data_IF_337422593419
#
_entry.id   IF_337422593419
#
_cell.length_a   1.000
_cell.length_b   1.000
_cell.length_c   1.000
_cell.angle_alpha   90.00
_cell.angle_beta   90.00
_cell.angle_gamma   90.00
#
_symmetry.space_group_name_H-M   'P 1'
#
loop_
_entity.id
_entity.type
_entity.pdbx_description
1 polymer ?
2 non-polymer ?
3 non-polymer ?
4 water ?
#
# COMPACT_ATOMS: atom_id res chain seq x y z
N UNK A 4 -21.26 -38.82 4.23
CA UNK A 4 -21.00 -38.00 5.42
C UNK A 4 -20.14 -36.79 5.08
N UNK A 5 -20.65 -35.55 5.24
CA UNK A 5 -20.03 -34.38 4.60
C UNK A 5 -18.63 -34.08 5.14
N UNK A 6 -17.90 -33.22 4.43
CA UNK A 6 -16.47 -33.07 4.58
C UNK A 6 -16.15 -32.01 5.63
N UNK A 7 -15.00 -32.19 6.28
CA UNK A 7 -14.40 -31.25 7.23
C UNK A 7 -14.48 -29.82 6.67
N UNK A 8 -15.07 -28.90 7.45
CA UNK A 8 -15.14 -27.49 7.11
C UNK A 8 -14.56 -26.64 8.24
N UNK A 9 -14.16 -25.38 7.95
CA UNK A 9 -13.60 -24.49 8.98
C UNK A 9 -14.59 -24.19 10.11
N UNK A 10 -14.12 -24.05 11.36
CA UNK A 10 -14.97 -23.74 12.46
C UNK A 10 -15.60 -22.36 12.25
N UNK A 11 -16.84 -22.19 12.68
CA UNK A 11 -17.54 -20.90 12.54
C UNK A 11 -17.66 -20.29 13.93
N UNK A 12 -17.35 -19.01 14.07
CA UNK A 12 -17.49 -18.30 15.36
C UNK A 12 -18.99 -18.07 15.61
N UNK A 13 -19.47 -18.12 16.87
CA UNK A 13 -20.87 -17.87 17.18
C UNK A 13 -21.33 -16.52 16.60
N UNK A 14 -22.56 -16.53 16.09
CA UNK A 14 -23.22 -15.56 15.20
C UNK A 14 -23.38 -14.09 15.56
N UNK A 15 -23.51 -13.70 16.82
CA UNK A 15 -23.77 -12.26 17.01
C UNK A 15 -25.13 -11.84 16.46
N UNK A 16 -25.20 -10.77 15.66
CA UNK A 16 -26.48 -10.18 15.15
C UNK A 16 -27.00 -10.86 13.87
N UNK A 17 -28.32 -11.07 13.69
CA UNK A 17 -28.82 -11.83 12.53
C UNK A 17 -28.75 -11.03 11.23
N UNK A 18 -28.76 -9.69 11.35
CA UNK A 18 -28.70 -8.78 10.21
C UNK A 18 -27.24 -8.56 9.81
N UNK A 19 -26.34 -8.55 10.81
CA UNK A 19 -25.09 -7.83 10.71
C UNK A 19 -23.89 -8.79 10.81
N UNK A 20 -24.14 -10.01 11.29
CA UNK A 20 -23.08 -10.94 11.66
C UNK A 20 -22.24 -10.39 12.80
N UNK A 21 -20.93 -10.22 12.53
CA UNK A 21 -19.96 -9.86 13.57
C UNK A 21 -19.42 -8.44 13.32
N UNK A 22 -20.00 -7.74 12.34
CA UNK A 22 -19.37 -6.58 11.74
C UNK A 22 -19.12 -5.50 12.79
N UNK A 23 -20.00 -5.41 13.79
CA UNK A 23 -19.92 -4.35 14.79
C UNK A 23 -18.69 -4.59 15.69
N UNK A 24 -18.50 -5.85 16.10
CA UNK A 24 -17.35 -6.23 16.93
C UNK A 24 -16.07 -6.11 16.10
N UNK A 25 -16.20 -6.38 14.80
CA UNK A 25 -15.08 -6.28 13.86
C UNK A 25 -14.68 -4.81 13.67
N UNK A 26 -15.67 -3.96 13.44
CA UNK A 26 -15.47 -2.55 13.10
C UNK A 26 -14.87 -1.77 14.26
N UNK A 27 -15.14 -2.23 15.49
CA UNK A 27 -14.64 -1.63 16.71
C UNK A 27 -13.11 -1.51 16.62
N UNK A 28 -12.45 -2.66 16.41
CA UNK A 28 -11.03 -2.76 16.13
C UNK A 28 -10.80 -3.98 15.24
N UNK A 29 -10.35 -3.82 13.98
CA UNK A 29 -10.27 -4.99 13.12
C UNK A 29 -9.10 -5.93 13.46
N UNK A 30 -8.00 -5.39 13.98
CA UNK A 30 -6.83 -6.20 14.32
C UNK A 30 -7.13 -7.06 15.55
N UNK A 31 -7.72 -6.44 16.59
CA UNK A 31 -8.10 -7.16 17.80
C UNK A 31 -9.01 -8.35 17.42
N UNK A 32 -10.03 -8.06 16.61
CA UNK A 32 -11.03 -9.05 16.22
C UNK A 32 -10.33 -10.28 15.62
N UNK A 33 -9.49 -10.04 14.60
CA UNK A 33 -8.90 -11.10 13.80
C UNK A 33 -7.88 -11.88 14.66
N UNK A 34 -7.19 -11.17 15.55
CA UNK A 34 -6.27 -11.80 16.51
C UNK A 34 -7.06 -12.76 17.39
N UNK A 35 -8.20 -12.29 17.92
CA UNK A 35 -9.04 -13.08 18.80
C UNK A 35 -9.59 -14.30 18.04
N UNK A 36 -10.02 -14.07 16.78
CA UNK A 36 -10.63 -15.12 15.97
C UNK A 36 -9.63 -16.28 15.83
N UNK A 37 -8.39 -15.95 15.46
CA UNK A 37 -7.37 -16.95 15.21
C UNK A 37 -7.02 -17.64 16.54
N UNK A 38 -6.90 -16.85 17.61
CA UNK A 38 -6.53 -17.38 18.92
C UNK A 38 -7.49 -18.51 19.31
N UNK A 39 -8.77 -18.36 18.95
CA UNK A 39 -9.83 -19.22 19.47
C UNK A 39 -10.10 -20.37 18.50
N UNK A 40 -9.90 -20.15 17.20
CA UNK A 40 -10.39 -21.08 16.18
C UNK A 40 -9.25 -21.58 15.27
N UNK A 41 -8.13 -20.85 15.23
CA UNK A 41 -6.90 -21.32 14.60
C UNK A 41 -6.71 -20.76 13.21
N UNK A 42 -6.05 -21.54 12.34
CA UNK A 42 -5.45 -21.06 11.09
C UNK A 42 -6.55 -20.73 10.08
N UNK A 43 -7.67 -21.46 10.17
CA UNK A 43 -8.78 -21.35 9.21
C UNK A 43 -10.09 -21.20 9.99
N UNK A 44 -10.62 -19.97 9.99
CA UNK A 44 -11.68 -19.58 10.92
C UNK A 44 -12.71 -18.71 10.20
N UNK A 45 -13.98 -19.09 10.35
CA UNK A 45 -15.09 -18.44 9.64
C UNK A 45 -15.83 -17.50 10.59
N UNK A 46 -16.17 -16.33 10.06
CA UNK A 46 -17.07 -15.38 10.71
C UNK A 46 -17.96 -14.77 9.62
N UNK A 47 -18.88 -13.89 10.01
CA UNK A 47 -19.75 -13.34 8.94
C UNK A 47 -19.98 -11.82 9.00
N UNK A 48 -19.43 -11.12 8.01
CA UNK A 48 -19.80 -9.74 7.70
C UNK A 48 -21.18 -9.73 7.01
N UNK A 49 -22.18 -9.19 7.72
CA UNK A 49 -23.55 -9.11 7.22
C UNK A 49 -24.05 -10.53 6.89
N UNK A 50 -24.49 -10.73 5.65
CA UNK A 50 -24.98 -12.03 5.18
C UNK A 50 -23.79 -12.93 4.83
N UNK A 51 -22.70 -12.31 4.36
CA UNK A 51 -21.56 -13.01 3.76
C UNK A 51 -20.76 -13.73 4.84
N UNK A 52 -20.14 -14.86 4.47
CA UNK A 52 -19.29 -15.64 5.36
C UNK A 52 -17.83 -15.49 4.93
N UNK A 53 -17.01 -14.94 5.85
CA UNK A 53 -15.58 -14.74 5.64
C UNK A 53 -14.81 -15.86 6.38
N UNK A 54 -13.76 -16.37 5.73
CA UNK A 54 -12.85 -17.32 6.36
C UNK A 54 -11.46 -16.69 6.43
N UNK A 55 -10.96 -16.51 7.65
CA UNK A 55 -9.65 -15.93 7.91
C UNK A 55 -8.58 -17.01 7.75
N UNK A 56 -7.62 -16.75 6.85
CA UNK A 56 -6.52 -17.66 6.56
C UNK A 56 -5.21 -17.07 7.12
N UNK A 57 -4.74 -17.64 8.22
CA UNK A 57 -3.52 -17.16 8.86
C UNK A 57 -2.54 -18.32 9.03
N UNK A 58 -1.27 -17.96 9.21
CA UNK A 58 -0.17 -18.91 9.25
C UNK A 58 0.39 -19.18 7.87
N UNK A 59 1.52 -19.90 7.87
CA UNK A 59 2.30 -20.18 6.67
C UNK A 59 1.45 -20.93 5.65
N UNK A 60 0.82 -22.02 6.08
CA UNK A 60 0.19 -22.98 5.18
C UNK A 60 -1.05 -22.35 4.55
N UNK A 61 -1.92 -21.76 5.39
CA UNK A 61 -3.16 -21.16 4.92
C UNK A 61 -2.84 -19.96 4.02
N UNK A 62 -1.81 -19.20 4.38
CA UNK A 62 -1.34 -18.06 3.60
C UNK A 62 -0.94 -18.54 2.20
N UNK A 63 -0.23 -19.66 2.13
CA UNK A 63 0.27 -20.23 0.89
C UNK A 63 -0.91 -20.53 -0.05
N UNK A 64 -1.92 -21.22 0.49
CA UNK A 64 -3.10 -21.61 -0.29
C UNK A 64 -3.79 -20.35 -0.84
N UNK A 65 -3.70 -19.24 -0.10
CA UNK A 65 -4.34 -17.99 -0.48
C UNK A 65 -3.60 -17.39 -1.68
N UNK A 66 -2.27 -17.23 -1.55
CA UNK A 66 -1.49 -16.43 -2.49
C UNK A 66 -1.25 -17.22 -3.78
N UNK A 67 -1.34 -18.56 -3.69
CA UNK A 67 -0.95 -19.44 -4.78
C UNK A 67 -2.17 -19.89 -5.57
N UNK A 68 -3.36 -19.55 -5.06
CA UNK A 68 -4.61 -19.90 -5.74
C UNK A 68 -4.63 -19.26 -7.12
N UNK A 69 -5.06 -20.01 -8.16
CA UNK A 69 -5.40 -19.42 -9.46
C UNK A 69 -6.45 -18.31 -9.33
N UNK A 70 -6.49 -17.40 -10.31
CA UNK A 70 -7.42 -16.28 -10.31
C UNK A 70 -8.85 -16.81 -10.51
N UNK A 71 -8.95 -18.04 -11.01
CA UNK A 71 -10.23 -18.67 -11.33
C UNK A 71 -10.85 -19.24 -10.05
N UNK A 72 -10.01 -19.49 -9.04
CA UNK A 72 -10.45 -20.04 -7.76
C UNK A 72 -10.82 -18.89 -6.82
N UNK A 73 -9.88 -17.96 -6.62
CA UNK A 73 -10.08 -16.78 -5.79
C UNK A 73 -10.11 -15.53 -6.68
N UNK A 74 -11.21 -14.77 -6.62
CA UNK A 74 -11.37 -13.57 -7.43
C UNK A 74 -11.18 -12.33 -6.54
N UNK A 75 -10.36 -11.39 -7.01
CA UNK A 75 -10.06 -10.18 -6.25
C UNK A 75 -10.98 -9.04 -6.71
N UNK A 76 -11.83 -9.34 -7.71
CA UNK A 76 -12.80 -8.37 -8.21
C UNK A 76 -13.59 -7.71 -7.10
N UNK A 77 -14.35 -8.48 -6.29
CA UNK A 77 -15.26 -7.86 -5.33
C UNK A 77 -14.65 -7.14 -4.12
N UNK A 78 -13.31 -7.19 -3.97
CA UNK A 78 -12.66 -6.34 -2.99
C UNK A 78 -12.93 -4.86 -3.32
N UNK A 79 -12.89 -4.51 -4.61
CA UNK A 79 -12.70 -3.12 -5.01
C UNK A 79 -13.94 -2.53 -5.69
N UNK A 80 -15.11 -3.16 -5.56
CA UNK A 80 -16.31 -2.64 -6.22
C UNK A 80 -16.51 -1.18 -5.80
N UNK A 81 -16.04 -0.86 -4.59
CA UNK A 81 -16.02 0.48 -4.03
C UNK A 81 -15.22 1.41 -4.96
N UNK A 82 -14.23 0.83 -5.66
CA UNK A 82 -13.25 1.60 -6.42
C UNK A 82 -13.68 1.68 -7.89
N UNK A 83 -14.52 0.74 -8.32
CA UNK A 83 -14.80 0.55 -9.73
C UNK A 83 -15.21 1.88 -10.36
N UNK A 84 -16.02 2.72 -9.68
CA UNK A 84 -16.38 4.02 -10.23
C UNK A 84 -15.18 4.96 -10.35
N UNK A 85 -14.19 4.79 -9.46
CA UNK A 85 -12.99 5.63 -9.45
C UNK A 85 -12.05 5.16 -10.57
N UNK A 86 -11.92 3.84 -10.71
CA UNK A 86 -10.96 3.24 -11.64
C UNK A 86 -11.54 3.26 -13.06
N UNK A 87 -12.84 3.01 -13.16
CA UNK A 87 -13.55 2.94 -14.44
C UNK A 87 -14.11 1.55 -14.69
N UNK A 88 -15.27 1.50 -15.34
CA UNK A 88 -15.90 0.23 -15.73
C UNK A 88 -14.99 -0.48 -16.73
N UNK A 89 -14.76 -1.78 -16.48
CA UNK A 89 -13.97 -2.63 -17.36
C UNK A 89 -12.49 -2.36 -17.27
N UNK A 90 -12.11 -1.54 -16.28
CA UNK A 90 -10.68 -1.18 -16.00
C UNK A 90 -10.11 -2.07 -14.88
N UNK A 91 -8.81 -2.02 -14.66
CA UNK A 91 -8.15 -3.08 -13.84
C UNK A 91 -9.04 -3.29 -12.61
N UNK A 92 -9.35 -4.55 -12.35
CA UNK A 92 -10.14 -5.23 -11.26
C UNK A 92 -11.65 -5.11 -11.59
N UNK A 93 -11.98 -4.58 -12.78
CA UNK A 93 -13.38 -4.54 -13.30
C UNK A 93 -13.39 -5.21 -14.68
N UNK A 94 -12.20 -5.57 -15.18
CA UNK A 94 -11.99 -6.21 -16.46
C UNK A 94 -12.05 -7.73 -16.28
N UNK A 95 -12.14 -8.44 -17.41
CA UNK A 95 -12.20 -9.90 -17.42
C UNK A 95 -10.78 -10.45 -17.26
N UNK A 96 -10.65 -11.60 -16.59
CA UNK A 96 -9.40 -12.06 -16.00
C UNK A 96 -8.24 -11.71 -16.94
N UNK A 97 -8.42 -12.02 -18.22
CA UNK A 97 -7.35 -11.97 -19.22
C UNK A 97 -6.92 -10.51 -19.44
N UNK A 98 -7.91 -9.61 -19.57
CA UNK A 98 -7.65 -8.21 -19.86
C UNK A 98 -7.06 -7.54 -18.62
N UNK A 99 -7.63 -7.85 -17.45
CA UNK A 99 -7.10 -7.40 -16.17
C UNK A 99 -5.59 -7.66 -16.13
N UNK A 100 -5.19 -8.91 -16.43
CA UNK A 100 -3.88 -9.41 -16.08
C UNK A 100 -2.83 -8.81 -17.04
N UNK A 101 -3.28 -8.43 -18.24
CA UNK A 101 -2.41 -7.77 -19.21
C UNK A 101 -2.14 -6.34 -18.76
N UNK A 102 -3.18 -5.67 -18.24
CA UNK A 102 -3.06 -4.29 -17.77
C UNK A 102 -2.08 -4.26 -16.58
N UNK A 103 -2.21 -5.23 -15.68
CA UNK A 103 -1.33 -5.32 -14.51
C UNK A 103 0.11 -5.58 -14.96
N UNK A 104 0.27 -6.34 -16.04
CA UNK A 104 1.59 -6.73 -16.54
C UNK A 104 2.25 -5.53 -17.25
N UNK A 105 1.44 -4.57 -17.69
CA UNK A 105 1.96 -3.34 -18.28
C UNK A 105 2.56 -2.46 -17.17
N UNK A 106 1.96 -2.52 -15.98
CA UNK A 106 2.41 -1.71 -14.85
C UNK A 106 3.77 -2.22 -14.35
N UNK A 107 3.96 -3.54 -14.37
CA UNK A 107 5.03 -4.17 -13.60
C UNK A 107 6.36 -3.53 -13.98
N UNK A 108 6.71 -3.42 -15.29
CA UNK A 108 8.02 -2.90 -15.69
C UNK A 108 8.13 -1.38 -15.54
N UNK A 109 6.99 -0.70 -15.35
CA UNK A 109 6.96 0.74 -15.19
C UNK A 109 7.32 1.12 -13.74
N UNK A 110 7.39 0.11 -12.86
CA UNK A 110 7.52 0.33 -11.43
C UNK A 110 8.78 -0.36 -10.89
N UNK A 111 9.54 -1.01 -11.77
CA UNK A 111 10.82 -1.62 -11.41
C UNK A 111 11.91 -1.21 -12.41
N UNK A 112 13.16 -1.57 -12.08
CA UNK A 112 14.26 -1.64 -13.03
C UNK A 112 14.43 -0.28 -13.73
N UNK A 113 14.18 -0.26 -15.04
CA UNK A 113 14.79 0.73 -15.93
C UNK A 113 14.50 2.14 -15.43
N UNK A 114 13.23 2.47 -15.05
CA UNK A 114 12.94 3.85 -14.66
C UNK A 114 13.30 4.18 -13.21
N UNK A 115 13.80 3.18 -12.46
CA UNK A 115 13.96 3.31 -11.02
C UNK A 115 15.01 4.38 -10.70
N UNK A 116 16.03 4.52 -11.55
CA UNK A 116 17.11 5.46 -11.29
C UNK A 116 16.60 6.89 -11.46
N UNK A 117 15.74 7.11 -12.46
CA UNK A 117 15.11 8.41 -12.69
C UNK A 117 14.17 8.73 -11.53
N UNK A 118 13.36 7.74 -11.14
CA UNK A 118 12.41 7.87 -10.05
C UNK A 118 13.15 8.32 -8.78
N UNK A 119 14.30 7.69 -8.50
CA UNK A 119 15.13 8.01 -7.34
C UNK A 119 15.43 9.51 -7.32
N UNK A 120 15.94 10.02 -8.45
CA UNK A 120 16.42 11.39 -8.55
C UNK A 120 15.26 12.35 -8.32
N UNK A 121 14.12 12.04 -8.95
CA UNK A 121 12.90 12.82 -8.81
C UNK A 121 12.49 12.90 -7.35
N UNK A 122 12.48 11.75 -6.67
CA UNK A 122 12.04 11.66 -5.29
C UNK A 122 12.99 12.48 -4.42
N UNK A 123 14.30 12.28 -4.62
CA UNK A 123 15.30 13.03 -3.86
C UNK A 123 15.08 14.52 -4.09
N UNK A 124 14.94 14.91 -5.37
CA UNK A 124 14.75 16.30 -5.75
C UNK A 124 13.56 16.90 -4.99
N UNK A 125 12.45 16.15 -4.93
CA UNK A 125 11.20 16.67 -4.42
C UNK A 125 11.33 16.92 -2.90
N UNK A 126 12.07 16.05 -2.21
CA UNK A 126 12.24 16.18 -0.76
C UNK A 126 13.18 17.35 -0.47
N UNK A 127 14.29 17.41 -1.22
CA UNK A 127 15.22 18.53 -1.15
C UNK A 127 14.45 19.84 -1.33
N UNK A 128 13.50 19.85 -2.26
CA UNK A 128 12.77 21.06 -2.64
C UNK A 128 11.91 21.52 -1.46
N UNK A 129 11.21 20.57 -0.83
CA UNK A 129 10.25 20.87 0.22
C UNK A 129 10.99 21.36 1.46
N UNK A 130 12.24 20.91 1.63
CA UNK A 130 13.02 21.17 2.83
C UNK A 130 13.46 22.64 2.84
N UNK A 131 13.55 23.24 1.65
CA UNK A 131 14.06 24.60 1.50
C UNK A 131 13.09 25.61 2.13
N UNK A 132 11.80 25.23 2.19
CA UNK A 132 10.76 26.09 2.72
C UNK A 132 10.92 26.21 4.23
N UNK A 133 11.54 25.19 4.84
CA UNK A 133 11.41 24.92 6.26
C UNK A 133 12.15 25.99 7.07
N UNK A 134 11.57 26.36 8.22
CA UNK A 134 12.23 27.19 9.23
C UNK A 134 13.38 26.39 9.85
N UNK A 135 14.12 27.02 10.76
CA UNK A 135 15.30 26.41 11.37
C UNK A 135 14.84 25.39 12.42
N UNK A 136 13.61 25.58 12.91
CA UNK A 136 12.98 24.69 13.88
C UNK A 136 11.46 24.87 13.79
N UNK A 137 10.72 23.90 14.32
CA UNK A 137 9.27 23.98 14.37
C UNK A 137 8.63 22.65 14.72
N UNK A 138 7.31 22.61 14.57
CA UNK A 138 6.48 21.49 14.99
C UNK A 138 5.47 21.16 13.88
N UNK A 139 5.57 19.93 13.37
CA UNK A 139 4.78 19.51 12.21
C UNK A 139 4.02 18.23 12.59
N UNK A 140 2.90 18.00 11.90
CA UNK A 140 2.22 16.71 11.91
C UNK A 140 2.88 15.79 10.89
N UNK A 141 3.55 14.75 11.39
CA UNK A 141 4.43 13.90 10.60
C UNK A 141 3.63 13.17 9.53
N UNK A 142 2.36 12.86 9.84
CA UNK A 142 1.53 12.06 8.94
C UNK A 142 1.01 12.94 7.80
N UNK A 143 0.85 14.24 8.07
CA UNK A 143 0.54 15.22 7.04
C UNK A 143 1.75 15.43 6.15
N UNK A 144 2.95 15.46 6.76
CA UNK A 144 4.19 15.63 6.00
C UNK A 144 4.34 14.46 5.01
N UNK A 145 4.23 13.22 5.51
CA UNK A 145 4.54 12.06 4.69
C UNK A 145 3.48 11.89 3.60
N UNK A 146 2.27 12.41 3.84
CA UNK A 146 1.16 12.28 2.88
C UNK A 146 1.36 13.26 1.73
N UNK A 147 1.76 14.50 2.05
CA UNK A 147 2.17 15.47 1.04
C UNK A 147 3.30 14.88 0.20
N UNK A 148 4.39 14.55 0.90
CA UNK A 148 5.65 14.14 0.28
C UNK A 148 5.38 13.00 -0.70
N UNK A 149 4.52 12.06 -0.28
CA UNK A 149 4.29 10.83 -1.01
C UNK A 149 3.45 11.11 -2.26
N UNK A 150 2.54 12.08 -2.19
CA UNK A 150 1.67 12.39 -3.32
C UNK A 150 2.45 13.22 -4.35
N UNK A 151 3.37 14.07 -3.89
CA UNK A 151 4.21 14.87 -4.78
C UNK A 151 5.15 13.96 -5.57
N UNK A 152 5.81 13.03 -4.86
CA UNK A 152 6.79 12.13 -5.46
C UNK A 152 6.05 11.12 -6.35
N UNK A 153 4.94 10.57 -5.85
CA UNK A 153 4.12 9.62 -6.59
C UNK A 153 3.77 10.22 -7.96
N UNK A 154 3.12 11.38 -7.92
CA UNK A 154 2.46 11.95 -9.09
C UNK A 154 3.51 12.38 -10.12
N UNK A 155 4.62 12.93 -9.62
CA UNK A 155 5.74 13.30 -10.48
C UNK A 155 6.26 12.06 -11.22
N UNK A 156 6.28 10.91 -10.52
CA UNK A 156 6.89 9.69 -11.04
C UNK A 156 5.89 8.92 -11.91
N UNK A 157 4.63 8.87 -11.50
CA UNK A 157 3.65 8.04 -12.18
C UNK A 157 2.96 8.84 -13.30
N UNK A 158 2.79 10.14 -13.09
CA UNK A 158 2.02 10.98 -14.00
C UNK A 158 2.97 11.84 -14.84
N UNK A 159 3.93 12.50 -14.19
CA UNK A 159 4.94 13.32 -14.85
C UNK A 159 4.90 14.75 -14.35
N UNK A 160 5.77 15.59 -14.92
CA UNK A 160 6.04 16.93 -14.39
C UNK A 160 4.80 17.81 -14.54
N UNK A 161 3.98 17.54 -15.55
CA UNK A 161 2.81 18.35 -15.86
C UNK A 161 1.94 18.47 -14.61
N UNK A 162 1.84 17.37 -13.85
CA UNK A 162 0.88 17.26 -12.76
C UNK A 162 1.44 17.88 -11.49
N UNK A 163 2.76 18.12 -11.47
CA UNK A 163 3.41 18.76 -10.33
C UNK A 163 3.39 20.28 -10.52
N UNK A 164 3.31 20.73 -11.79
CA UNK A 164 3.45 22.13 -12.11
C UNK A 164 2.13 22.71 -12.61
N UNK A 165 1.89 22.57 -13.91
CA UNK A 165 0.83 23.25 -14.63
C UNK A 165 -0.54 22.78 -14.09
N UNK A 166 -0.62 21.49 -13.73
CA UNK A 166 -1.88 20.89 -13.30
C UNK A 166 -1.84 20.61 -11.81
N UNK A 167 -0.91 21.23 -11.10
CA UNK A 167 -0.76 21.04 -9.66
C UNK A 167 -2.12 21.25 -8.99
N UNK A 168 -2.58 22.50 -8.97
CA UNK A 168 -3.79 22.89 -8.25
C UNK A 168 -4.95 21.97 -8.66
N UNK A 169 -5.15 21.83 -9.97
CA UNK A 169 -6.36 21.19 -10.47
C UNK A 169 -6.36 19.72 -10.03
N UNK A 170 -5.20 19.07 -10.17
CA UNK A 170 -5.08 17.64 -9.84
C UNK A 170 -5.33 17.44 -8.34
N UNK A 171 -4.79 18.34 -7.52
CA UNK A 171 -4.99 18.30 -6.07
C UNK A 171 -6.48 18.15 -5.76
N UNK A 172 -7.29 19.04 -6.34
CA UNK A 172 -8.73 19.04 -6.15
C UNK A 172 -9.36 17.76 -6.66
N UNK A 173 -8.86 17.27 -7.79
CA UNK A 173 -9.38 16.06 -8.42
C UNK A 173 -9.12 14.87 -7.49
N UNK A 174 -7.92 14.83 -6.90
CA UNK A 174 -7.51 13.69 -6.08
C UNK A 174 -8.39 13.62 -4.84
N UNK A 175 -8.66 14.74 -4.18
CA UNK A 175 -9.45 14.71 -2.94
C UNK A 175 -10.89 14.35 -3.28
N UNK A 176 -11.37 14.77 -4.46
CA UNK A 176 -12.76 14.52 -4.85
C UNK A 176 -12.92 13.03 -5.20
N UNK A 177 -11.86 12.41 -5.74
CA UNK A 177 -11.82 10.97 -5.94
C UNK A 177 -11.74 10.27 -4.57
N UNK A 178 -10.84 10.79 -3.72
CA UNK A 178 -10.60 10.28 -2.37
C UNK A 178 -11.91 10.23 -1.59
N UNK A 179 -12.63 11.35 -1.56
CA UNK A 179 -13.83 11.52 -0.75
C UNK A 179 -14.88 10.48 -1.18
N UNK A 180 -14.80 10.05 -2.44
CA UNK A 180 -15.79 9.16 -3.04
C UNK A 180 -15.59 7.72 -2.57
N UNK A 181 -14.60 7.50 -1.71
CA UNK A 181 -14.40 6.23 -1.04
C UNK A 181 -15.17 6.24 0.28
N UNK A 182 -16.48 5.98 0.16
CA UNK A 182 -17.40 5.85 1.28
C UNK A 182 -17.81 4.38 1.41
N UNK A 183 -17.90 3.82 2.64
CA UNK A 183 -18.14 2.39 2.82
C UNK A 183 -19.53 1.96 2.28
N UNK A 184 -20.46 2.92 2.22
CA UNK A 184 -21.79 2.65 1.69
C UNK A 184 -21.66 2.27 0.21
N UNK A 185 -20.60 2.77 -0.44
CA UNK A 185 -20.35 2.48 -1.85
C UNK A 185 -20.03 1.00 -2.04
N UNK A 186 -19.24 0.42 -1.13
CA UNK A 186 -18.93 -1.01 -1.16
C UNK A 186 -20.19 -1.82 -0.83
N UNK A 187 -20.87 -1.42 0.24
CA UNK A 187 -22.09 -2.08 0.70
C UNK A 187 -23.13 -2.03 -0.41
N UNK A 188 -23.34 -0.83 -0.98
CA UNK A 188 -24.35 -0.63 -2.02
C UNK A 188 -23.78 -1.04 -3.37
N UNK A 189 -24.65 -1.53 -4.28
CA UNK A 189 -24.30 -1.62 -5.69
C UNK A 189 -24.38 -0.15 -6.14
N UNK A 190 -24.82 0.65 -5.16
CA UNK A 190 -25.41 1.97 -5.40
C UNK A 190 -24.26 2.94 -5.64
N UNK A 191 -24.56 4.04 -6.35
CA UNK A 191 -23.55 4.99 -6.76
C UNK A 191 -23.93 6.46 -6.65
N UNK A 192 -25.22 6.77 -6.82
CA UNK A 192 -25.71 8.15 -6.76
C UNK A 192 -25.77 8.77 -5.37
N UNK A 193 -25.24 9.98 -5.26
CA UNK A 193 -25.27 10.81 -4.05
C UNK A 193 -24.61 12.14 -4.38
N UNK A 194 -24.58 13.15 -3.47
CA UNK A 194 -23.87 14.39 -3.74
C UNK A 194 -22.35 14.21 -3.87
N UNK A 195 -21.76 13.42 -2.98
CA UNK A 195 -20.32 13.23 -2.94
C UNK A 195 -19.90 12.30 -4.10
N UNK A 196 -20.89 11.67 -4.74
CA UNK A 196 -20.62 10.65 -5.75
C UNK A 196 -20.51 11.29 -7.14
N UNK A 197 -21.31 12.34 -7.41
CA UNK A 197 -21.21 13.04 -8.69
C UNK A 197 -19.93 13.89 -8.69
N UNK A 198 -19.53 14.31 -7.49
CA UNK A 198 -18.25 15.04 -7.33
C UNK A 198 -17.12 14.06 -7.65
N UNK A 199 -17.31 12.79 -7.29
CA UNK A 199 -16.32 11.73 -7.52
C UNK A 199 -16.28 11.41 -9.02
N UNK A 200 -17.46 11.44 -9.66
CA UNK A 200 -17.59 11.09 -11.07
C UNK A 200 -17.05 12.23 -11.93
N UNK A 201 -17.37 13.47 -11.56
CA UNK A 201 -16.93 14.65 -12.30
C UNK A 201 -15.40 14.68 -12.31
N UNK A 202 -14.79 14.29 -11.19
CA UNK A 202 -13.32 14.30 -11.04
C UNK A 202 -12.67 13.29 -11.98
N UNK A 203 -13.25 12.10 -12.09
CA UNK A 203 -12.73 11.03 -12.98
C UNK A 203 -12.80 11.52 -14.43
N UNK A 204 -13.90 12.19 -14.79
CA UNK A 204 -14.10 12.69 -16.14
C UNK A 204 -13.03 13.73 -16.45
N UNK A 205 -12.82 14.65 -15.51
CA UNK A 205 -11.84 15.76 -15.69
C UNK A 205 -10.43 15.20 -15.85
N UNK A 206 -10.10 14.17 -15.07
CA UNK A 206 -8.75 13.60 -15.09
C UNK A 206 -8.52 12.91 -16.44
N UNK A 207 -9.54 12.19 -16.94
CA UNK A 207 -9.44 11.53 -18.22
C UNK A 207 -9.29 12.58 -19.33
N UNK A 208 -9.98 13.71 -19.17
CA UNK A 208 -9.83 14.85 -20.07
C UNK A 208 -8.36 15.26 -20.08
N UNK A 209 -7.77 15.39 -18.89
CA UNK A 209 -6.43 15.95 -18.73
C UNK A 209 -5.39 14.95 -19.25
N UNK A 210 -5.69 13.65 -19.08
CA UNK A 210 -4.84 12.59 -19.59
C UNK A 210 -4.84 12.67 -21.13
N UNK A 211 -6.03 12.86 -21.71
CA UNK A 211 -6.19 12.84 -23.16
C UNK A 211 -5.40 14.00 -23.78
N UNK A 212 -5.49 15.18 -23.16
CA UNK A 212 -4.84 16.38 -23.66
C UNK A 212 -3.32 16.17 -23.65
N UNK A 213 -2.83 15.46 -22.64
CA UNK A 213 -1.40 15.38 -22.38
C UNK A 213 -0.77 14.33 -23.30
N UNK A 214 -1.51 13.24 -23.55
CA UNK A 214 -1.15 12.28 -24.59
C UNK A 214 -0.91 13.04 -25.91
N UNK A 215 -1.85 13.91 -26.26
CA UNK A 215 -1.84 14.62 -27.52
C UNK A 215 -0.69 15.63 -27.54
N UNK A 216 -0.45 16.30 -26.40
CA UNK A 216 0.54 17.36 -26.34
C UNK A 216 1.95 16.77 -26.33
N UNK A 217 2.12 15.65 -25.62
CA UNK A 217 3.39 14.93 -25.62
C UNK A 217 3.67 14.41 -27.04
N UNK A 218 2.60 14.00 -27.72
CA UNK A 218 2.70 13.47 -29.08
C UNK A 218 2.95 14.60 -30.09
N UNK A 219 2.26 15.73 -29.89
CA UNK A 219 2.44 16.92 -30.79
C UNK A 219 3.89 17.36 -30.66
N UNK A 220 4.37 17.43 -29.41
CA UNK A 220 5.78 17.64 -29.13
C UNK A 220 6.55 16.33 -29.34
N UNK A 221 7.81 16.27 -28.91
CA UNK A 221 8.57 15.04 -29.01
C UNK A 221 9.26 14.70 -27.68
N UNK A 222 8.86 15.37 -26.59
CA UNK A 222 9.39 15.07 -25.27
C UNK A 222 8.99 13.64 -24.89
N UNK A 223 9.96 12.86 -24.39
CA UNK A 223 9.73 11.49 -23.97
C UNK A 223 10.17 11.33 -22.51
N UNK A 224 9.31 11.78 -21.59
CA UNK A 224 9.58 11.78 -20.16
C UNK A 224 9.52 10.34 -19.62
N UNK A 225 10.12 10.14 -18.44
CA UNK A 225 10.09 8.85 -17.75
C UNK A 225 9.05 8.90 -16.62
N UNK A 226 7.91 8.26 -16.87
CA UNK A 226 6.86 8.08 -15.89
C UNK A 226 5.96 6.93 -16.35
N UNK A 227 5.15 6.41 -15.42
CA UNK A 227 4.30 5.25 -15.69
C UNK A 227 3.35 5.62 -16.85
N UNK A 228 2.86 6.87 -16.82
CA UNK A 228 1.97 7.41 -17.83
C UNK A 228 2.57 7.18 -19.22
N UNK A 229 3.79 7.68 -19.43
CA UNK A 229 4.48 7.55 -20.71
C UNK A 229 4.53 6.08 -21.12
N UNK A 230 4.88 5.21 -20.15
CA UNK A 230 5.14 3.80 -20.45
C UNK A 230 3.82 3.11 -20.79
N UNK A 231 2.71 3.65 -20.27
CA UNK A 231 1.38 3.13 -20.56
C UNK A 231 0.94 3.60 -21.95
N UNK A 232 1.38 4.79 -22.36
CA UNK A 232 1.18 5.25 -23.73
C UNK A 232 1.90 4.29 -24.68
N UNK A 233 3.13 3.92 -24.33
CA UNK A 233 4.04 3.21 -25.23
C UNK A 233 3.74 1.70 -25.20
N UNK A 234 2.84 1.28 -24.30
CA UNK A 234 2.51 -0.13 -24.14
C UNK A 234 1.55 -0.57 -25.25
N UNK A 235 1.25 -1.86 -25.29
CA UNK A 235 0.15 -2.40 -26.07
C UNK A 235 -0.24 -3.80 -25.56
N UNK A 236 -1.51 -4.16 -25.76
CA UNK A 236 -2.00 -5.51 -25.55
C UNK A 236 -1.30 -6.47 -26.51
N UNK A 237 -1.51 -7.77 -26.29
CA UNK A 237 -0.82 -8.82 -27.03
C UNK A 237 -1.32 -8.84 -28.48
N UNK A 238 -2.50 -8.27 -28.73
CA UNK A 238 -3.09 -8.27 -30.06
C UNK A 238 -2.65 -7.02 -30.82
N UNK A 239 -1.92 -6.13 -30.15
CA UNK A 239 -1.28 -4.99 -30.80
C UNK A 239 -2.08 -3.71 -30.62
N UNK A 240 -3.28 -3.83 -30.03
CA UNK A 240 -4.13 -2.68 -29.75
C UNK A 240 -3.55 -1.88 -28.58
N UNK A 241 -3.97 -0.62 -28.48
CA UNK A 241 -3.42 0.32 -27.51
C UNK A 241 -4.43 0.52 -26.37
N UNK A 242 -3.90 0.97 -25.23
CA UNK A 242 -4.72 1.47 -24.13
C UNK A 242 -5.48 2.72 -24.61
N UNK A 243 -6.74 2.85 -24.16
CA UNK A 243 -7.54 4.05 -24.34
C UNK A 243 -7.26 5.02 -23.19
N UNK A 244 -7.63 6.32 -23.33
CA UNK A 244 -7.53 7.25 -22.21
C UNK A 244 -8.37 6.81 -21.01
N UNK A 245 -9.51 6.15 -21.26
CA UNK A 245 -10.32 5.58 -20.20
C UNK A 245 -9.46 4.63 -19.36
N UNK A 246 -8.65 3.81 -20.05
CA UNK A 246 -7.92 2.71 -19.41
C UNK A 246 -6.65 3.26 -18.74
N UNK A 247 -5.96 4.16 -19.45
CA UNK A 247 -4.74 4.76 -18.93
C UNK A 247 -5.07 5.53 -17.65
N UNK A 248 -6.24 6.19 -17.64
CA UNK A 248 -6.64 7.06 -16.53
C UNK A 248 -6.93 6.20 -15.30
N UNK A 249 -7.70 5.13 -15.50
CA UNK A 249 -8.03 4.18 -14.43
C UNK A 249 -6.78 3.54 -13.84
N UNK A 250 -5.87 3.12 -14.72
CA UNK A 250 -4.69 2.35 -14.32
C UNK A 250 -3.76 3.25 -13.49
N UNK A 251 -3.70 4.54 -13.85
CA UNK A 251 -2.83 5.49 -13.17
C UNK A 251 -3.41 5.84 -11.80
N UNK A 252 -4.74 5.90 -11.72
CA UNK A 252 -5.44 6.26 -10.49
C UNK A 252 -5.29 5.10 -9.50
N UNK A 253 -5.43 3.87 -10.00
CA UNK A 253 -5.32 2.67 -9.18
C UNK A 253 -3.90 2.61 -8.58
N UNK A 254 -2.92 3.03 -9.37
CA UNK A 254 -1.51 2.95 -9.00
C UNK A 254 -1.22 3.97 -7.88
N UNK A 255 -1.86 5.14 -7.97
CA UNK A 255 -1.61 6.22 -7.04
C UNK A 255 -2.29 5.90 -5.70
N UNK A 256 -3.50 5.33 -5.77
CA UNK A 256 -4.26 4.97 -4.59
C UNK A 256 -3.55 3.82 -3.86
N UNK A 257 -3.00 2.90 -4.66
CA UNK A 257 -2.30 1.73 -4.15
C UNK A 257 -1.09 2.17 -3.30
N UNK A 258 -0.41 3.24 -3.74
CA UNK A 258 0.91 3.57 -3.24
C UNK A 258 0.91 4.72 -2.24
N UNK A 259 -0.19 5.46 -2.14
CA UNK A 259 -0.14 6.76 -1.48
C UNK A 259 -0.12 6.58 0.06
N UNK A 260 -1.22 6.07 0.62
CA UNK A 260 -1.37 6.00 2.07
C UNK A 260 -0.52 4.85 2.63
N UNK A 261 -0.30 3.83 1.80
CA UNK A 261 0.56 2.71 2.14
C UNK A 261 1.99 3.20 2.38
N UNK A 262 2.52 3.95 1.41
CA UNK A 262 3.85 4.54 1.50
C UNK A 262 3.91 5.51 2.69
N UNK A 263 3.00 6.49 2.69
CA UNK A 263 3.06 7.62 3.60
C UNK A 263 2.95 7.13 5.05
N UNK A 264 2.09 6.14 5.28
CA UNK A 264 1.91 5.53 6.58
C UNK A 264 3.18 4.83 7.04
N UNK A 265 3.78 4.06 6.13
CA UNK A 265 4.97 3.26 6.42
C UNK A 265 6.14 4.21 6.73
N UNK A 266 6.24 5.29 5.96
CA UNK A 266 7.32 6.27 6.14
C UNK A 266 7.18 6.91 7.52
N UNK A 267 5.94 7.25 7.90
CA UNK A 267 5.64 7.84 9.19
C UNK A 267 6.08 6.90 10.32
N UNK A 268 5.85 5.59 10.12
CA UNK A 268 6.14 4.60 11.16
C UNK A 268 7.65 4.37 11.27
N UNK A 269 8.36 4.45 10.13
CA UNK A 269 9.80 4.25 10.13
C UNK A 269 10.44 5.34 11.00
N UNK A 270 9.92 6.56 10.90
CA UNK A 270 10.46 7.69 11.66
C UNK A 270 10.06 7.56 13.13
N UNK A 271 8.79 7.23 13.38
CA UNK A 271 8.31 7.09 14.75
C UNK A 271 9.13 6.00 15.46
N UNK A 272 9.32 4.85 14.80
CA UNK A 272 9.96 3.71 15.44
C UNK A 272 11.43 4.04 15.74
N UNK A 273 12.08 4.76 14.82
CA UNK A 273 13.45 5.22 15.03
C UNK A 273 13.51 6.25 16.16
N UNK A 274 12.47 7.10 16.25
CA UNK A 274 12.49 8.21 17.20
C UNK A 274 12.18 7.70 18.62
N UNK A 275 11.55 6.53 18.74
CA UNK A 275 11.32 5.96 20.09
C UNK A 275 12.35 4.86 20.35
N UNK A 276 13.29 4.66 19.44
CA UNK A 276 14.35 3.63 19.61
C UNK A 276 15.71 4.23 19.24
N UNK A 277 16.38 4.96 20.13
CA UNK A 277 17.63 5.63 19.81
C UNK A 277 18.74 4.75 19.25
N UNK A 278 18.73 3.47 19.61
CA UNK A 278 19.80 2.57 19.22
C UNK A 278 19.70 2.31 17.70
N UNK A 279 18.47 2.30 17.18
CA UNK A 279 18.24 2.06 15.76
C UNK A 279 18.35 3.39 15.00
N UNK A 280 17.96 4.49 15.65
CA UNK A 280 18.15 5.82 15.08
C UNK A 280 19.64 6.03 14.81
N UNK A 281 20.48 5.56 15.73
CA UNK A 281 21.93 5.71 15.65
C UNK A 281 22.46 4.85 14.49
N UNK A 282 21.95 3.63 14.38
CA UNK A 282 22.41 2.68 13.36
C UNK A 282 22.05 3.22 11.98
N UNK A 283 20.89 3.89 11.86
CA UNK A 283 20.40 4.36 10.57
C UNK A 283 21.14 5.66 10.20
N UNK A 284 21.32 6.57 11.16
CA UNK A 284 22.08 7.80 10.92
C UNK A 284 23.50 7.44 10.50
N UNK A 285 24.10 6.47 11.19
CA UNK A 285 25.45 6.02 10.91
C UNK A 285 25.54 5.56 9.44
N UNK A 286 24.51 4.82 9.01
CA UNK A 286 24.46 4.28 7.66
C UNK A 286 24.31 5.43 6.66
N UNK A 287 23.45 6.39 6.97
CA UNK A 287 23.14 7.51 6.10
C UNK A 287 24.39 8.39 5.96
N UNK A 288 25.00 8.72 7.10
CA UNK A 288 26.18 9.59 7.14
C UNK A 288 27.32 8.92 6.34
N UNK A 289 27.42 7.59 6.47
CA UNK A 289 28.40 6.79 5.75
C UNK A 289 28.17 6.91 4.24
N UNK A 290 26.88 6.88 3.86
CA UNK A 290 26.47 7.00 2.46
C UNK A 290 27.01 8.31 1.88
N UNK A 291 26.94 9.39 2.67
CA UNK A 291 27.29 10.71 2.18
C UNK A 291 28.80 10.88 2.08
N UNK A 292 29.58 10.14 2.89
CA UNK A 292 31.03 10.19 2.72
C UNK A 292 31.45 9.23 1.60
N UNK A 293 30.55 8.34 1.18
CA UNK A 293 30.88 7.34 0.16
C UNK A 293 30.42 7.81 -1.22
N UNK A 294 29.31 8.57 -1.27
CA UNK A 294 28.71 8.94 -2.55
C UNK A 294 28.62 10.46 -2.69
N UNK A 295 28.53 11.16 -1.55
CA UNK A 295 28.50 12.62 -1.52
C UNK A 295 27.14 13.16 -1.93
N UNK A 296 26.24 12.26 -2.36
CA UNK A 296 24.86 12.60 -2.70
C UNK A 296 24.04 11.32 -2.65
N UNK A 297 22.72 11.48 -2.49
CA UNK A 297 21.82 10.33 -2.53
C UNK A 297 21.59 9.94 -3.99
N UNK A 298 21.99 8.71 -4.29
CA UNK A 298 22.14 8.20 -5.64
C UNK A 298 21.42 6.84 -5.70
N UNK A 299 20.98 6.45 -6.90
CA UNK A 299 20.24 5.20 -7.05
C UNK A 299 21.08 4.04 -6.52
N UNK A 300 22.39 4.10 -6.76
CA UNK A 300 23.32 3.02 -6.43
C UNK A 300 23.50 2.96 -4.91
N UNK A 301 23.39 4.11 -4.23
CA UNK A 301 23.58 4.20 -2.79
C UNK A 301 22.33 3.68 -2.07
N UNK A 302 21.16 3.90 -2.66
CA UNK A 302 19.89 3.49 -2.07
C UNK A 302 19.77 1.97 -2.10
N UNK A 303 20.38 1.35 -3.11
CA UNK A 303 20.27 -0.12 -3.32
C UNK A 303 20.90 -0.88 -2.15
N UNK A 304 21.88 -0.26 -1.48
CA UNK A 304 22.64 -0.93 -0.42
C UNK A 304 22.54 -0.10 0.87
N UNK A 305 21.43 -0.28 1.59
CA UNK A 305 21.22 0.31 2.91
C UNK A 305 20.60 -0.73 3.84
N UNK A 306 21.36 -1.78 4.25
CA UNK A 306 20.79 -2.93 4.92
C UNK A 306 20.09 -2.56 6.23
N UNK A 307 20.70 -1.65 7.00
CA UNK A 307 20.19 -1.27 8.30
C UNK A 307 18.80 -0.64 8.14
N UNK A 308 18.64 0.19 7.11
CA UNK A 308 17.40 0.94 6.92
C UNK A 308 16.36 0.05 6.23
N UNK A 309 16.82 -0.82 5.33
CA UNK A 309 15.97 -1.85 4.73
C UNK A 309 15.31 -2.67 5.85
N UNK A 310 16.13 -3.09 6.81
CA UNK A 310 15.74 -4.06 7.83
C UNK A 310 14.73 -3.40 8.78
N UNK A 311 14.94 -2.09 9.02
CA UNK A 311 14.02 -1.29 9.83
C UNK A 311 12.68 -1.20 9.11
N UNK A 312 12.70 -0.95 7.80
CA UNK A 312 11.48 -0.82 7.00
C UNK A 312 10.73 -2.16 7.06
N UNK A 313 11.48 -3.26 6.93
CA UNK A 313 10.89 -4.60 6.91
C UNK A 313 10.18 -4.87 8.24
N UNK A 314 10.80 -4.47 9.34
CA UNK A 314 10.26 -4.74 10.67
C UNK A 314 9.06 -3.82 10.92
N UNK A 315 9.14 -2.59 10.43
CA UNK A 315 8.02 -1.65 10.51
C UNK A 315 6.84 -2.23 9.74
N UNK A 316 7.13 -2.92 8.63
CA UNK A 316 6.06 -3.48 7.79
C UNK A 316 5.54 -4.78 8.41
N UNK A 317 6.37 -5.48 9.19
CA UNK A 317 5.90 -6.63 9.94
C UNK A 317 4.85 -6.17 10.97
N UNK A 318 5.20 -5.13 11.74
CA UNK A 318 4.41 -4.74 12.90
C UNK A 318 3.33 -3.73 12.50
N UNK A 319 3.50 -3.07 11.35
CA UNK A 319 2.51 -2.11 10.86
C UNK A 319 2.27 -2.31 9.37
N UNK A 320 1.76 -3.48 8.92
CA UNK A 320 1.31 -3.63 7.55
C UNK A 320 0.08 -2.77 7.27
N UNK A 321 0.16 -1.80 6.32
CA UNK A 321 -0.91 -0.84 6.12
C UNK A 321 -2.21 -1.43 5.55
N UNK A 322 -2.11 -2.60 4.90
CA UNK A 322 -3.28 -3.38 4.51
C UNK A 322 -3.39 -4.64 5.38
N UNK A 323 -4.51 -4.79 6.08
CA UNK A 323 -4.64 -5.78 7.14
C UNK A 323 -5.74 -6.79 6.81
N UNK A 324 -6.50 -6.55 5.74
CA UNK A 324 -7.48 -7.52 5.27
C UNK A 324 -7.47 -7.58 3.74
N UNK A 325 -6.90 -8.66 3.20
CA UNK A 325 -6.87 -8.93 1.76
C UNK A 325 -7.96 -9.96 1.43
N UNK A 326 -8.96 -9.54 0.65
CA UNK A 326 -10.21 -10.30 0.50
C UNK A 326 -10.30 -10.90 -0.90
N UNK A 327 -10.87 -12.11 -0.98
CA UNK A 327 -11.23 -12.76 -2.24
C UNK A 327 -12.59 -13.44 -2.10
N UNK A 328 -13.35 -13.47 -3.21
CA UNK A 328 -14.49 -14.36 -3.39
C UNK A 328 -13.97 -15.75 -3.83
N UNK A 329 -14.47 -16.80 -3.18
CA UNK A 329 -14.25 -18.18 -3.60
C UNK A 329 -15.23 -18.50 -4.74
N UNK A 330 -14.68 -18.84 -5.91
CA UNK A 330 -15.45 -19.07 -7.12
C UNK A 330 -15.55 -20.57 -7.40
N UNK A 331 -14.77 -21.36 -6.64
CA UNK A 331 -14.68 -22.80 -6.83
C UNK A 331 -14.25 -23.43 -5.49
N UNK A 332 -14.99 -24.45 -5.05
CA UNK A 332 -14.61 -25.21 -3.86
C UNK A 332 -13.09 -25.38 -3.88
N UNK A 333 -12.42 -24.95 -2.79
CA UNK A 333 -11.02 -25.27 -2.59
C UNK A 333 -10.77 -25.58 -1.10
N UNK A 334 -9.63 -26.24 -0.87
CA UNK A 334 -9.36 -27.00 0.34
C UNK A 334 -8.05 -26.48 0.95
N UNK A 335 -8.13 -26.00 2.20
CA UNK A 335 -6.96 -25.44 2.88
C UNK A 335 -6.80 -26.15 4.23
N UNK A 336 -5.65 -26.82 4.38
CA UNK A 336 -5.30 -27.55 5.59
C UNK A 336 -6.41 -28.55 5.93
N UNK A 337 -6.96 -29.19 4.89
CA UNK A 337 -7.80 -30.37 5.05
C UNK A 337 -9.25 -29.99 5.32
N UNK A 338 -9.52 -28.69 5.37
CA UNK A 338 -10.87 -28.15 5.46
C UNK A 338 -11.31 -27.63 4.08
N UNK A 339 -12.60 -27.69 3.83
CA UNK A 339 -13.17 -27.32 2.51
C UNK A 339 -13.90 -25.99 2.61
N UNK A 340 -13.56 -25.06 1.73
CA UNK A 340 -14.20 -23.75 1.64
C UNK A 340 -15.00 -23.68 0.35
N UNK A 341 -16.33 -23.56 0.50
CA UNK A 341 -17.27 -23.70 -0.60
C UNK A 341 -17.27 -22.40 -1.42
N UNK A 342 -17.40 -22.55 -2.75
CA UNK A 342 -17.71 -21.44 -3.64
C UNK A 342 -18.86 -20.62 -3.04
N UNK A 343 -18.78 -19.29 -3.18
CA UNK A 343 -19.77 -18.37 -2.66
C UNK A 343 -19.29 -17.69 -1.39
N UNK A 344 -18.43 -18.39 -0.64
CA UNK A 344 -17.81 -17.84 0.56
C UNK A 344 -16.69 -16.88 0.16
N UNK A 345 -16.29 -16.03 1.10
CA UNK A 345 -15.09 -15.21 0.96
C UNK A 345 -13.98 -15.76 1.86
N UNK A 346 -12.76 -15.29 1.56
CA UNK A 346 -11.53 -15.77 2.17
C UNK A 346 -10.56 -14.58 2.19
N UNK A 347 -9.84 -14.41 3.31
CA UNK A 347 -9.00 -13.23 3.48
C UNK A 347 -7.73 -13.57 4.26
N UNK A 348 -6.61 -13.05 3.76
CA UNK A 348 -5.33 -13.08 4.44
C UNK A 348 -5.20 -11.85 5.36
N UNK A 349 -4.52 -12.04 6.50
CA UNK A 349 -4.43 -11.03 7.54
C UNK A 349 -2.97 -10.85 7.95
N UNK A 350 -2.22 -9.99 7.24
CA UNK A 350 -0.82 -9.71 7.58
C UNK A 350 -0.60 -9.40 9.06
N UNK A 351 -1.38 -8.48 9.62
CA UNK A 351 -1.14 -7.99 10.97
C UNK A 351 -1.22 -9.16 11.97
N UNK A 352 -1.98 -10.20 11.58
CA UNK A 352 -2.15 -11.37 12.43
C UNK A 352 -0.98 -12.34 12.22
N UNK A 353 -0.72 -12.70 10.95
CA UNK A 353 0.22 -13.76 10.64
C UNK A 353 1.63 -13.32 11.05
N UNK A 354 1.86 -12.01 11.06
CA UNK A 354 3.15 -11.42 11.40
C UNK A 354 3.44 -11.59 12.91
N UNK A 355 2.41 -11.95 13.67
CA UNK A 355 2.47 -11.94 15.12
C UNK A 355 2.36 -13.39 15.66
N UNK A 356 2.52 -14.36 14.75
CA UNK A 356 2.57 -15.76 15.11
C UNK A 356 3.97 -16.09 15.65
N UNK A 357 4.06 -16.62 16.88
CA UNK A 357 5.36 -16.82 17.54
C UNK A 357 6.26 -17.82 16.81
N UNK A 358 5.66 -18.82 16.17
CA UNK A 358 6.39 -19.90 15.53
C UNK A 358 7.11 -19.36 14.29
N UNK A 359 6.57 -18.30 13.69
CA UNK A 359 7.20 -17.63 12.56
C UNK A 359 8.14 -16.53 13.06
N UNK A 360 7.65 -15.72 14.00
CA UNK A 360 8.36 -14.53 14.46
C UNK A 360 8.54 -14.59 15.97
N UNK A 361 9.58 -15.29 16.46
CA UNK A 361 9.78 -15.44 17.91
C UNK A 361 9.78 -14.08 18.62
N UNK A 362 9.09 -14.01 19.76
CA UNK A 362 8.88 -12.77 20.49
C UNK A 362 8.22 -11.76 19.56
N UNK A 363 7.03 -12.09 19.01
CA UNK A 363 6.44 -11.35 17.90
C UNK A 363 6.21 -9.86 18.18
N UNK A 364 5.99 -9.50 19.45
CA UNK A 364 5.60 -8.13 19.77
C UNK A 364 6.84 -7.25 19.88
N UNK A 365 8.02 -7.85 19.80
CA UNK A 365 9.27 -7.10 19.88
C UNK A 365 9.66 -6.59 18.49
N UNK A 366 10.08 -5.33 18.44
CA UNK A 366 10.65 -4.68 17.26
C UNK A 366 12.14 -5.04 17.17
N UNK A 367 12.51 -5.76 16.10
CA UNK A 367 13.86 -6.26 15.94
C UNK A 367 14.21 -6.33 14.46
N UNK A 368 14.93 -5.34 13.91
CA UNK A 368 15.29 -5.35 12.49
C UNK A 368 16.21 -6.51 12.12
N UNK A 369 16.90 -7.07 13.11
CA UNK A 369 17.96 -8.05 12.89
C UNK A 369 17.32 -9.41 12.60
N UNK A 370 16.00 -9.47 12.57
CA UNK A 370 15.27 -10.66 12.12
C UNK A 370 15.68 -10.99 10.68
N UNK A 371 16.13 -9.96 9.95
CA UNK A 371 16.16 -9.97 8.50
C UNK A 371 17.62 -10.01 8.00
N UNK A 372 18.55 -10.17 8.94
CA UNK A 372 19.93 -10.47 8.63
C UNK A 372 20.00 -11.82 7.93
N UNK A 373 21.07 -12.10 7.15
CA UNK A 373 21.17 -13.37 6.45
C UNK A 373 21.15 -14.58 7.40
N UNK A 374 21.61 -14.38 8.63
CA UNK A 374 21.71 -15.44 9.62
C UNK A 374 20.29 -15.87 10.04
N UNK A 375 19.33 -14.92 10.00
CA UNK A 375 18.01 -15.13 10.56
C UNK A 375 16.95 -15.07 9.46
N UNK A 376 15.77 -15.61 9.76
CA UNK A 376 14.75 -15.97 8.78
C UNK A 376 13.95 -14.73 8.36
N UNK A 377 13.83 -14.56 7.04
CA UNK A 377 13.14 -13.44 6.39
C UNK A 377 12.12 -14.00 5.40
N UNK A 378 12.64 -14.64 4.34
CA UNK A 378 11.84 -15.21 3.25
C UNK A 378 11.64 -16.71 3.49
N UNK A 379 12.40 -17.26 4.44
CA UNK A 379 12.60 -18.71 4.55
C UNK A 379 11.25 -19.41 4.54
N UNK A 380 10.21 -18.68 4.98
CA UNK A 380 8.83 -18.93 4.56
C UNK A 380 8.32 -17.70 3.80
N UNK A 381 8.01 -17.89 2.51
CA UNK A 381 7.67 -16.78 1.62
C UNK A 381 6.21 -16.37 1.85
N UNK A 382 5.53 -17.06 2.78
CA UNK A 382 4.13 -16.82 3.06
C UNK A 382 3.91 -16.62 4.57
N UNK A 383 5.00 -16.30 5.28
CA UNK A 383 4.91 -15.73 6.62
C UNK A 383 4.78 -14.22 6.58
N UNK A 384 5.92 -13.56 6.40
CA UNK A 384 5.98 -12.14 6.08
C UNK A 384 5.27 -11.86 4.76
N UNK A 385 4.25 -11.00 4.78
CA UNK A 385 3.37 -10.83 3.64
C UNK A 385 2.76 -9.42 3.62
N UNK A 386 3.57 -8.41 3.97
CA UNK A 386 3.12 -7.03 4.02
C UNK A 386 2.77 -6.53 2.62
N UNK A 387 3.46 -7.09 1.61
CA UNK A 387 3.16 -6.80 0.21
C UNK A 387 2.34 -7.94 -0.41
N UNK A 388 1.64 -8.70 0.44
CA UNK A 388 0.98 -9.93 0.00
C UNK A 388 1.96 -10.88 -0.65
N UNK A 389 1.54 -11.52 -1.74
CA UNK A 389 2.30 -12.63 -2.31
C UNK A 389 1.63 -13.22 -3.55
N UNK A 390 2.35 -14.13 -4.22
CA UNK A 390 1.83 -14.87 -5.35
C UNK A 390 1.68 -13.98 -6.58
N UNK A 391 0.77 -14.35 -7.47
CA UNK A 391 0.61 -13.63 -8.75
C UNK A 391 0.29 -12.15 -8.51
N UNK A 392 -0.44 -11.84 -7.43
CA UNK A 392 -0.92 -10.48 -7.23
C UNK A 392 -0.21 -9.82 -6.04
N UNK A 393 1.05 -10.20 -5.81
CA UNK A 393 1.96 -9.45 -4.96
C UNK A 393 2.05 -8.00 -5.47
N UNK A 394 2.26 -7.05 -4.55
CA UNK A 394 2.50 -5.65 -4.87
C UNK A 394 3.44 -5.55 -6.08
N UNK A 395 3.04 -4.77 -7.09
CA UNK A 395 3.91 -4.40 -8.20
C UNK A 395 4.89 -3.31 -7.75
N UNK A 396 4.44 -2.50 -6.80
CA UNK A 396 5.11 -1.25 -6.45
C UNK A 396 6.05 -1.40 -5.28
N UNK A 397 6.38 -2.64 -4.92
CA UNK A 397 7.11 -2.93 -3.69
C UNK A 397 8.53 -2.36 -3.80
N UNK A 398 9.16 -2.54 -4.96
CA UNK A 398 10.50 -1.97 -5.20
C UNK A 398 10.42 -0.44 -5.16
N UNK A 399 9.42 0.12 -5.85
CA UNK A 399 9.22 1.56 -5.88
C UNK A 399 9.05 2.08 -4.44
N UNK A 400 8.22 1.38 -3.67
CA UNK A 400 7.92 1.76 -2.29
C UNK A 400 9.22 1.80 -1.47
N UNK A 401 10.06 0.78 -1.60
CA UNK A 401 11.26 0.64 -0.78
C UNK A 401 12.23 1.78 -1.11
N UNK A 402 12.36 2.13 -2.39
CA UNK A 402 13.28 3.19 -2.81
C UNK A 402 12.74 4.55 -2.35
N UNK A 403 11.44 4.76 -2.55
CA UNK A 403 10.77 6.00 -2.14
C UNK A 403 11.01 6.22 -0.64
N UNK A 404 10.78 5.19 0.16
CA UNK A 404 10.81 5.30 1.62
C UNK A 404 12.25 5.55 2.07
N UNK A 405 13.20 4.80 1.49
CA UNK A 405 14.61 4.96 1.79
C UNK A 405 15.05 6.39 1.44
N UNK A 406 14.69 6.83 0.23
CA UNK A 406 15.08 8.14 -0.28
C UNK A 406 14.59 9.23 0.68
N UNK A 407 13.31 9.15 1.08
CA UNK A 407 12.70 10.19 1.89
C UNK A 407 13.40 10.24 3.25
N UNK A 408 13.72 9.07 3.81
CA UNK A 408 14.24 8.98 5.16
C UNK A 408 15.70 9.49 5.18
N UNK A 409 16.49 9.08 4.19
CA UNK A 409 17.84 9.59 4.04
C UNK A 409 17.83 11.13 4.12
N UNK A 410 17.11 11.76 3.19
CA UNK A 410 17.21 13.19 2.98
C UNK A 410 16.76 13.91 4.26
N UNK A 411 15.68 13.41 4.88
CA UNK A 411 15.12 14.03 6.07
C UNK A 411 16.14 13.96 7.22
N UNK A 412 16.72 12.78 7.42
CA UNK A 412 17.55 12.51 8.59
C UNK A 412 18.92 13.16 8.42
N UNK A 413 19.36 13.32 7.16
CA UNK A 413 20.66 13.92 6.85
C UNK A 413 20.64 15.40 7.20
N UNK A 414 19.48 16.04 7.09
CA UNK A 414 19.37 17.49 7.13
C UNK A 414 18.72 17.94 8.45
N UNK A 415 18.02 17.03 9.12
CA UNK A 415 17.13 17.42 10.22
C UNK A 415 17.21 16.41 11.36
N UNK A 416 17.42 16.95 12.57
CA UNK A 416 17.10 16.29 13.84
C UNK A 416 15.58 16.32 14.06
N UNK A 417 15.04 15.21 14.58
CA UNK A 417 13.63 15.14 14.98
C UNK A 417 13.52 14.64 16.42
N UNK A 418 12.35 14.89 17.02
CA UNK A 418 11.95 14.25 18.27
C UNK A 418 10.43 14.26 18.39
N UNK A 419 9.89 13.25 19.06
CA UNK A 419 8.45 13.12 19.27
C UNK A 419 7.97 14.22 20.22
N UNK A 420 6.76 14.73 19.96
CA UNK A 420 6.21 15.88 20.68
C UNK A 420 5.28 15.38 21.78
N UNK A 421 5.09 14.05 21.81
CA UNK A 421 4.18 13.39 22.74
C UNK A 421 4.84 12.10 23.25
N UNK A 422 4.22 11.49 24.25
CA UNK A 422 4.78 10.31 24.92
C UNK A 422 4.91 9.17 23.90
N UNK A 423 6.03 8.43 23.95
CA UNK A 423 6.36 7.45 22.89
C UNK A 423 5.27 6.41 22.67
N UNK A 424 4.64 5.98 23.77
CA UNK A 424 3.69 4.86 23.77
C UNK A 424 2.35 5.35 23.23
N UNK A 425 2.24 6.65 22.96
CA UNK A 425 0.99 7.30 22.59
C UNK A 425 0.79 7.23 21.06
N UNK A 426 1.87 6.93 20.34
CA UNK A 426 1.79 6.71 18.90
C UNK A 426 1.37 5.26 18.64
N UNK A 427 0.18 5.11 18.05
CA UNK A 427 -0.51 3.84 17.92
C UNK A 427 -1.13 3.76 16.52
N UNK A 428 -1.32 2.53 16.02
CA UNK A 428 -2.05 2.30 14.79
C UNK A 428 -3.53 2.68 15.02
N UNK A 429 -4.11 3.36 14.03
CA UNK A 429 -5.56 3.54 13.93
C UNK A 429 -6.13 2.45 13.01
N UNK A 430 -6.60 1.35 13.63
CA UNK A 430 -6.98 0.17 12.88
C UNK A 430 -8.36 0.37 12.24
N UNK A 431 -8.93 1.55 12.43
CA UNK A 431 -10.28 1.87 11.95
C UNK A 431 -10.21 2.49 10.55
N UNK A 432 -8.98 2.80 10.09
CA UNK A 432 -8.80 3.43 8.79
C UNK A 432 -8.65 2.35 7.72
N UNK A 433 -9.21 2.63 6.54
CA UNK A 433 -9.28 1.70 5.42
C UNK A 433 -7.86 1.25 5.04
N UNK A 434 -6.93 2.22 5.01
CA UNK A 434 -5.50 1.97 5.00
C UNK A 434 -4.94 2.34 6.37
N UNK A 435 -4.44 1.34 7.11
CA UNK A 435 -4.01 1.55 8.49
C UNK A 435 -2.76 2.43 8.49
N UNK A 436 -2.80 3.47 9.32
CA UNK A 436 -1.70 4.41 9.49
C UNK A 436 -1.62 4.80 10.96
N UNK A 437 -0.62 5.59 11.38
CA UNK A 437 -0.58 6.04 12.76
C UNK A 437 -1.82 6.91 13.02
N UNK A 438 -2.25 7.02 14.28
CA UNK A 438 -3.44 7.83 14.67
C UNK A 438 -3.20 9.30 14.31
N UNK A 439 -4.26 9.99 13.89
CA UNK A 439 -4.16 11.28 13.17
C UNK A 439 -3.41 12.41 13.86
N UNK A 440 -3.60 12.78 15.13
CA UNK A 440 -2.73 13.81 15.68
C UNK A 440 -1.44 13.04 15.96
N UNK A 441 -0.40 13.39 15.21
CA UNK A 441 0.92 12.71 15.16
C UNK A 441 1.97 13.80 14.99
N UNK A 442 2.22 14.57 16.05
CA UNK A 442 3.13 15.74 16.10
C UNK A 442 4.60 15.32 16.29
N UNK A 443 5.49 16.08 15.66
CA UNK A 443 6.92 15.83 15.61
C UNK A 443 7.62 17.19 15.58
N UNK A 444 8.85 17.24 16.12
CA UNK A 444 9.64 18.47 16.16
C UNK A 444 10.88 18.30 15.29
N UNK A 445 11.37 19.41 14.73
CA UNK A 445 12.50 19.39 13.79
C UNK A 445 13.41 20.60 14.08
N UNK A 446 14.69 20.43 13.70
CA UNK A 446 15.77 21.40 13.93
C UNK A 446 16.88 21.10 12.93
N UNK A 447 17.25 22.07 12.08
CA UNK A 447 18.31 21.89 11.09
C UNK A 447 19.51 21.24 11.78
N UNK A 448 20.05 20.21 11.14
CA UNK A 448 21.15 19.43 11.73
C UNK A 448 22.38 20.32 11.91
N UNK A 449 23.25 19.95 12.85
CA UNK A 449 24.50 20.67 13.21
C UNK A 449 24.26 22.18 13.31
#
# INVERSE_FOLDING_TARGET
>A
MSHPPSNTPPVKPGGLPLLGHILEFGKNPHAFLMALRHEFGDVAEFRMFHQRMVLLTGSQASEAFYRAPDEVLDQGPAYRIMTPIFGRGVVFDARIERKNQQLQMLMPALRDKPMRTYSEIIVAEVEAMLRDWKDAGTIDLLELTKELTIYTSSHCLLGAEFRHELNTEFAGIYRDLEMGIQPIAYVFPNLPLPVFKRRDQARVRLQELVTQIMERRARSQERSTNVFQMLIDASYDDGSKLTPHEITGMLIATIFAGHHTSSGTTAWVLIELLRRPEYLRRVRAEIDALFETHGRVTFESLRQMPQLENVIKEVLRLHPPLILLMRKVMKDFEVQGMRIEAGKFVCAAPSVTHRIPELFPNPELFDPDRYTPERAEDKDLYGWQAFGGGRHKCSGNAFAMFQIKAIVCVLLRNYEFELAAAPESYRDDYRKMVVEPASPCLIRYRRRDAPAAVDAKASAGEAPAETLRGAFRVTVDRDLCKGHGNCMAEAPEIFRVDEDGRLTLLSETPDPVLVGAALAAERFCPARAIKILPQRDPATRDRSLSPSGED
#
